data_IF_472146336026
#
_entry.id   IF_472146336026
#
_cell.length_a   1.000
_cell.length_b   1.000
_cell.length_c   1.000
_cell.angle_alpha   90.00
_cell.angle_beta   90.00
_cell.angle_gamma   90.00
#
_symmetry.space_group_name_H-M   'P 1'
#
loop_
_entity.id
_entity.type
_entity.pdbx_description
1 polymer ?
#
# COMPACT_ATOMS: atom_id res chain seq x y z
N UNK A 1 2.75 19.72 -2.94
CA UNK A 1 1.96 19.31 -2.01
C UNK A 1 1.29 18.13 -2.70
N UNK A 2 1.71 17.28 -1.59
CA UNK A 2 1.17 16.26 -1.35
C UNK A 2 -0.48 16.30 -0.59
N UNK A 3 -1.49 15.95 -1.51
CA UNK A 3 -2.80 15.70 -1.29
C UNK A 3 -2.85 14.50 -0.41
N UNK A 4 -3.40 14.94 0.64
CA UNK A 4 -3.40 13.20 1.65
C UNK A 4 -4.78 13.36 2.28
N UNK A 5 -5.75 12.14 2.40
CA UNK A 5 -6.62 11.85 2.71
C UNK A 5 -6.02 11.02 4.22
N UNK A 6 -6.49 11.66 5.06
CA UNK A 6 -6.75 11.26 6.36
C UNK A 6 -7.44 9.72 6.84
N UNK A 7 -7.12 8.67 7.18
CA UNK A 7 -7.46 6.91 7.46
C UNK A 7 -8.85 7.37 7.85
N UNK A 8 -9.29 7.95 8.78
CA UNK A 8 -10.62 7.80 9.05
C UNK A 8 -11.84 8.18 7.94
N UNK A 9 -11.59 9.43 7.19
CA UNK A 9 -12.30 9.63 6.46
C UNK A 9 -12.20 8.85 4.88
N UNK A 10 -11.30 8.25 5.27
CA UNK A 10 -10.81 7.61 3.57
C UNK A 10 -12.26 6.69 3.65
N UNK A 11 -12.58 6.54 2.03
CA UNK A 11 -13.67 5.76 1.63
C UNK A 11 -13.59 4.99 0.22
N UNK A 12 -13.33 3.69 0.34
CA UNK A 12 -13.24 2.81 -0.65
C UNK A 12 -14.00 2.72 -1.45
N UNK A 13 -15.23 3.15 -1.39
CA UNK A 13 -15.88 3.36 -2.57
C UNK A 13 -15.17 4.51 -3.72
N UNK A 14 -14.43 5.58 -3.23
CA UNK A 14 -14.15 6.17 -3.90
C UNK A 14 -12.97 5.97 -5.14
N UNK A 15 -12.58 4.30 -4.47
CA UNK A 15 -11.29 4.09 -5.17
C UNK A 15 -12.07 3.62 -7.06
N UNK A 16 -10.96 4.12 -8.02
CA UNK A 16 -11.09 3.37 -9.20
C UNK A 16 -10.43 2.99 -9.76
N UNK A 17 -10.19 1.87 -10.76
CA UNK A 17 -9.09 0.97 -10.88
C UNK A 17 -8.84 1.15 -12.64
N UNK A 18 -7.65 1.37 -13.10
CA UNK A 18 -7.30 1.88 -14.50
C UNK A 18 -7.15 0.10 -15.23
N UNK A 19 -7.75 0.16 -16.54
CA UNK A 19 -6.95 -1.12 -17.11
C UNK A 19 -5.82 -1.37 -17.17
N UNK A 20 -5.17 -2.08 -17.60
CA UNK A 20 -3.80 -2.73 -16.90
C UNK A 20 -2.85 -1.65 -18.32
N UNK A 21 -1.60 -0.86 -18.21
CA UNK A 21 -0.57 -0.64 -18.68
C UNK A 21 0.75 -0.87 -18.95
N UNK A 22 1.23 -1.53 -20.30
CA UNK A 22 2.79 -1.52 -20.26
C UNK A 22 3.52 -0.56 -19.37
N UNK A 23 4.68 -1.16 -18.75
CA UNK A 23 6.15 -0.01 -18.37
C UNK A 23 6.82 -0.58 -18.52
N UNK A 24 7.72 0.21 -18.49
CA UNK A 24 9.23 0.05 -18.84
C UNK A 24 9.51 -1.75 -18.22
N UNK A 25 10.80 -2.48 -18.48
CA UNK A 25 11.15 -3.70 -18.02
C UNK A 25 10.13 -4.48 -18.07
N UNK A 26 9.12 -4.60 -18.64
CA UNK A 26 8.05 -5.47 -18.63
C UNK A 26 6.93 -5.61 -17.86
N UNK A 27 7.00 -4.70 -17.22
CA UNK A 27 6.02 -4.32 -16.01
C UNK A 27 4.29 -3.72 -16.33
N UNK A 28 3.64 -4.71 -15.92
CA UNK A 28 1.82 -4.22 -15.80
C UNK A 28 1.60 -3.33 -14.54
N UNK A 29 0.85 -2.33 -14.69
CA UNK A 29 0.44 -1.63 -13.52
C UNK A 29 -1.01 -1.39 -14.19
N UNK A 30 -2.14 -1.85 -13.44
CA UNK A 30 -3.61 -1.36 -13.07
C UNK A 30 -3.44 0.05 -12.13
N UNK A 31 -3.30 1.24 -12.75
CA UNK A 31 -3.46 2.15 -12.05
C UNK A 31 -4.66 2.68 -10.88
N UNK A 32 -4.34 3.02 -9.58
CA UNK A 32 -5.35 3.59 -8.75
C UNK A 32 -5.55 5.16 -9.05
N UNK A 33 -7.11 5.47 -8.36
CA UNK A 33 -7.37 6.73 -8.30
C UNK A 33 -8.54 6.82 -7.35
N UNK A 34 -9.15 8.25 -7.09
CA UNK A 34 -9.39 8.49 -5.76
C UNK A 34 -10.31 9.29 -6.91
N UNK A 35 -11.80 9.19 -6.41
CA UNK A 35 -13.02 10.23 -6.73
C UNK A 35 -13.84 10.19 -5.96
N UNK A 36 -14.00 11.44 -5.59
CA UNK A 36 -15.07 11.77 -4.52
C UNK A 36 -15.71 13.32 -5.21
N UNK A 37 -16.76 13.36 -5.15
CA UNK A 37 -17.66 14.50 -5.67
C UNK A 37 -16.87 15.73 -5.62
N UNK A 38 -16.27 16.16 -5.39
CA UNK A 38 -15.43 17.31 -5.00
C UNK A 38 -14.22 17.37 -5.28
N UNK A 39 -13.23 16.08 -5.39
CA UNK A 39 -11.77 16.18 -5.80
C UNK A 39 -11.74 15.06 -6.34
N UNK A 40 -10.84 14.78 -7.53
CA UNK A 40 -10.16 13.70 -8.31
C UNK A 40 -8.65 13.56 -8.28
N UNK A 41 -8.51 12.48 -7.70
CA UNK A 41 -6.98 12.80 -7.56
C UNK A 41 -6.24 11.05 -7.83
N UNK A 42 -5.24 11.27 -8.82
CA UNK A 42 -4.71 10.13 -9.33
C UNK A 42 -4.04 9.01 -8.80
N UNK A 43 -3.72 9.21 -7.46
CA UNK A 43 -3.21 8.27 -6.67
C UNK A 43 -4.38 8.50 -5.51
N UNK A 44 -4.20 7.13 -4.62
CA UNK A 44 -4.77 6.89 -3.26
C UNK A 44 -3.41 7.31 -2.08
N UNK A 45 -3.70 8.48 -1.56
CA UNK A 45 -2.72 9.08 -0.68
C UNK A 45 -3.20 8.60 0.77
N UNK A 46 -2.81 7.93 1.32
CA UNK A 46 -3.52 7.78 2.56
C UNK A 46 -2.38 8.44 4.03
N UNK A 47 -3.02 9.11 5.23
CA UNK A 47 -2.10 9.82 6.06
C UNK A 47 -2.41 8.46 7.30
N UNK A 48 -1.57 7.88 7.71
CA UNK A 48 -1.53 6.67 8.71
C UNK A 48 -1.66 6.89 10.21
N UNK A 49 -2.20 6.75 10.94
CA UNK A 49 -1.63 6.65 12.23
C UNK A 49 -0.50 6.68 12.70
N UNK A 50 -0.27 7.06 13.82
CA UNK A 50 0.88 6.26 14.66
C UNK A 50 1.24 4.72 14.44
N UNK A 51 2.23 4.30 14.24
CA UNK A 51 2.60 2.82 14.20
C UNK A 51 3.74 2.55 14.62
N UNK A 52 4.07 1.44 15.40
CA UNK A 52 5.48 0.90 15.83
C UNK A 52 5.89 0.05 15.33
N UNK A 53 7.08 0.95 14.80
CA UNK A 53 8.50 0.08 13.92
C UNK A 53 8.52 -1.16 14.91
N UNK A 54 8.99 -2.29 14.18
CA UNK A 54 9.07 -4.18 14.45
C UNK A 54 10.21 -4.43 14.07
N UNK A 55 10.65 -4.18 12.59
CA UNK A 55 12.40 -3.99 12.07
C UNK A 55 12.36 -3.40 10.74
N UNK A 56 13.35 -3.21 10.47
CA UNK A 56 13.67 -2.48 8.98
C UNK A 56 14.87 -4.04 8.37
N UNK A 57 14.37 -4.51 7.27
CA UNK A 57 15.01 -5.31 6.35
C UNK A 57 16.04 -4.56 4.94
N UNK A 58 17.11 -3.99 5.16
CA UNK A 58 17.64 -3.53 4.02
C UNK A 58 17.69 -3.98 2.72
N UNK A 59 17.67 -5.10 3.28
CA UNK A 59 18.11 -6.53 2.01
C UNK A 59 16.96 -6.09 0.75
N UNK A 60 15.89 -6.22 1.78
CA UNK A 60 14.47 -6.22 1.00
C UNK A 60 13.61 -5.01 0.63
N UNK A 61 14.38 -4.01 1.48
CA UNK A 61 13.73 -2.29 1.37
C UNK A 61 12.71 -2.41 1.96
N UNK A 62 12.12 -3.19 3.10
CA UNK A 62 11.30 -3.38 3.86
C UNK A 62 11.40 -2.69 5.17
N UNK A 63 10.48 -1.96 5.62
CA UNK A 63 9.44 -1.45 6.97
C UNK A 63 8.54 -2.12 7.54
N UNK A 64 8.83 -2.88 8.47
CA UNK A 64 7.87 -3.96 9.52
C UNK A 64 7.28 -3.09 10.46
N UNK A 65 6.22 -2.44 10.17
CA UNK A 65 5.43 -2.19 11.67
C UNK A 65 3.89 -2.82 12.12
N UNK A 66 3.92 -2.63 13.54
CA UNK A 66 2.51 -3.21 14.32
C UNK A 66 1.42 -1.81 13.67
N UNK A 67 0.64 -2.63 13.92
CA UNK A 67 -0.73 -1.19 14.05
C UNK A 67 -2.08 -1.94 14.65
N UNK A 68 -1.77 -2.88 15.33
CA UNK A 68 -2.68 -3.65 16.89
C UNK A 68 -3.40 -2.24 17.49
N UNK A 69 -2.90 -1.58 17.72
CA UNK A 69 -2.95 -0.39 18.45
C UNK A 69 -4.30 0.43 17.55
N UNK A 70 -4.20 0.24 16.34
CA UNK A 70 -5.37 0.78 15.55
C UNK A 70 -6.15 0.46 14.74
N UNK A 71 -6.90 -0.56 15.58
CA UNK A 71 -8.20 -1.93 14.69
C UNK A 71 -8.84 -1.07 13.40
N UNK A 72 -9.07 0.45 13.46
CA UNK A 72 -9.95 0.64 12.40
C UNK A 72 -9.50 0.95 10.99
N UNK A 73 -7.51 1.59 11.27
CA UNK A 73 -6.93 1.18 10.45
C UNK A 73 -6.77 0.48 9.81
N UNK A 74 -6.49 -0.62 10.49
CA UNK A 74 -6.55 -2.11 10.36
C UNK A 74 -7.79 -2.82 9.33
N UNK A 75 -9.00 -2.44 9.96
CA UNK A 75 -10.24 -2.74 9.45
C UNK A 75 -9.96 -2.18 7.49
N UNK A 76 -9.56 -0.62 7.75
CA UNK A 76 -10.06 0.25 6.33
C UNK A 76 -8.56 -0.56 5.50
N UNK A 77 -7.44 -1.03 5.55
CA UNK A 77 -6.87 -1.65 4.86
C UNK A 77 -7.28 -2.91 4.53
N UNK A 78 -7.67 -3.65 5.11
CA UNK A 78 -8.16 -5.16 5.23
C UNK A 78 -9.41 -5.15 4.05
N UNK A 79 -10.18 -3.89 4.41
CA UNK A 79 -11.14 -3.96 3.24
C UNK A 79 -10.86 -3.19 2.00
N UNK A 80 -9.74 -2.47 1.73
CA UNK A 80 -9.17 -2.11 0.61
C UNK A 80 -8.56 -3.22 -0.28
N UNK A 81 -7.48 -4.11 0.44
CA UNK A 81 -7.69 -5.27 -0.17
C UNK A 81 -8.77 -6.04 -0.86
N UNK A 82 -9.71 -6.65 -0.20
CA UNK A 82 -10.68 -7.44 -0.48
C UNK A 82 -11.49 -6.54 -1.45
N UNK A 83 -11.31 -4.99 -1.50
CA UNK A 83 -12.72 -4.51 -2.62
C UNK A 83 -11.75 -4.90 -4.01
N UNK A 84 -10.35 -4.32 -3.58
CA UNK A 84 -9.73 -4.62 -5.29
C UNK A 84 -9.62 -5.95 -5.02
N UNK A 85 -9.92 -7.30 -4.90
CA UNK A 85 -9.61 -8.58 -4.78
C UNK A 85 -11.01 -8.71 -5.37
N UNK A 86 -11.51 -8.15 -5.03
CA UNK A 86 -13.73 -8.16 -5.69
C UNK A 86 -13.19 -7.42 -7.43
N UNK A 87 -12.89 -6.41 -6.94
CA UNK A 87 -12.88 -5.48 -8.65
C UNK A 87 -12.18 -6.48 -9.37
N UNK A 88 -11.11 -7.31 -9.04
CA UNK A 88 -10.24 -8.45 -10.03
C UNK A 88 -11.12 -9.88 -10.13
N UNK A 89 -11.65 -9.72 -9.30
CA UNK A 89 -12.91 -10.80 -9.77
C UNK A 89 -13.98 -10.75 -10.54
N UNK A 90 -14.92 -9.77 -10.67
CA UNK A 90 -15.76 -9.26 -11.26
C UNK A 90 -15.10 -8.97 -12.91
N UNK A 91 -14.04 -8.37 -13.01
CA UNK A 91 -13.53 -7.90 -13.93
C UNK A 91 -12.49 -8.96 -14.23
N UNK A 92 -11.86 -10.20 -14.05
CA UNK A 92 -11.24 -11.02 -14.30
C UNK A 92 -10.49 -11.27 -15.70
N UNK A 93 -11.86 -11.38 -16.93
CA UNK A 93 -11.64 -11.73 -17.99
C UNK A 93 -11.14 -10.18 -18.64
N UNK A 94 -11.67 -8.97 -18.60
CA UNK A 94 -10.96 -7.77 -18.73
C UNK A 94 -9.51 -7.17 -18.34
N UNK A 95 -9.32 -7.42 -17.03
CA UNK A 95 -7.65 -6.99 -16.78
C UNK A 95 -6.81 -8.82 -16.50
N UNK A 96 -7.22 -9.92 -16.15
CA UNK A 96 -6.49 -10.55 -16.35
C UNK A 96 -6.53 -11.49 -16.97
N UNK A 97 -7.13 -11.64 -18.19
CA UNK A 97 -7.34 -12.36 -19.67
C UNK A 97 -7.82 -13.57 -18.76
N UNK A 98 -7.80 -14.12 -17.64
CA UNK A 98 -8.54 -15.64 -17.26
C UNK A 98 -10.45 -15.67 -16.91
N UNK A 99 -10.36 -16.87 -17.13
CA UNK A 99 -12.30 -16.82 -17.02
C UNK A 99 -13.01 -17.73 -16.00
N UNK A 100 -13.66 -17.99 -15.12
CA UNK A 100 -14.61 -18.34 -14.77
C UNK A 100 -13.81 -19.12 -13.22
N UNK A 101 -12.63 -17.93 -12.93
CA UNK A 101 -12.41 -18.19 -11.80
C UNK A 101 -12.92 -18.20 -10.40
N UNK A 102 -12.77 -18.66 -8.91
CA UNK A 102 -13.27 -18.39 -8.08
C UNK A 102 -12.59 -16.91 -7.38
N UNK A 103 -13.29 -16.20 -6.53
CA UNK A 103 -13.05 -15.21 -5.85
C UNK A 103 -11.50 -15.45 -5.01
N UNK A 104 -11.76 -16.80 -4.36
CA UNK A 104 -10.72 -16.99 -3.30
C UNK A 104 -9.24 -17.45 -4.42
N UNK A 105 -9.54 -18.03 -5.34
CA UNK A 105 -8.21 -18.43 -6.72
C UNK A 105 -7.90 -16.67 -6.61
N UNK A 106 -8.80 -15.77 -7.63
CA UNK A 106 -8.16 -14.64 -7.39
C UNK A 106 -7.31 -13.91 -6.30
N UNK A 107 -7.91 -13.89 -5.04
CA UNK A 107 -7.38 -13.49 -3.57
C UNK A 107 -5.62 -13.93 -3.82
N UNK A 108 -5.95 -15.21 -3.84
CA UNK A 108 -4.63 -16.26 -3.97
C UNK A 108 -3.27 -15.69 -4.70
N UNK A 109 -4.08 -14.96 -5.87
CA UNK A 109 -2.68 -14.17 -6.84
C UNK A 109 -2.08 -12.81 -5.92
N UNK A 110 -2.80 -12.53 -4.82
CA UNK A 110 -2.43 -11.48 -4.21
C UNK A 110 -1.49 -11.41 -3.09
N UNK A 111 -0.14 -11.05 -2.99
CA UNK A 111 0.44 -10.51 -2.29
C UNK A 111 -0.07 -9.22 -1.50
N UNK A 112 -0.71 -9.15 -0.15
CA UNK A 112 -0.47 -8.10 0.58
C UNK A 112 0.09 -7.65 1.57
N UNK A 113 -0.01 -6.10 1.69
CA UNK A 113 0.48 -5.60 2.40
C UNK A 113 0.34 -5.75 4.06
N UNK A 114 -1.08 -6.17 4.26
CA UNK A 114 -1.32 -6.61 5.94
C UNK A 114 -1.25 -7.73 6.04
N UNK A 115 -0.65 -8.30 6.99
CA UNK A 115 -0.72 -9.60 7.76
C UNK A 115 -1.15 -9.72 9.03
N UNK A 116 -2.34 -9.81 9.33
CA UNK A 116 -2.84 -10.01 10.71
C UNK A 116 -2.88 -8.14 11.36
N UNK A 117 -1.74 -7.89 12.28
CA UNK A 117 -1.90 -6.45 12.74
C UNK A 117 -0.13 -5.94 12.13
N UNK A 118 0.88 -6.69 10.87
CA UNK A 118 2.02 -6.18 10.65
C UNK A 118 1.83 -6.01 9.15
N UNK A 119 1.96 -4.46 9.10
CA UNK A 119 2.09 -4.10 7.69
C UNK A 119 3.65 -4.06 7.14
N UNK A 120 3.96 -3.65 6.16
CA UNK A 120 4.59 -4.24 5.53
C UNK A 120 5.25 -3.05 4.05
N UNK A 121 5.55 -2.35 4.58
CA UNK A 121 5.92 -1.04 3.79
C UNK A 121 7.22 -1.15 2.58
N UNK A 122 7.06 -0.86 1.63
CA UNK A 122 8.39 -0.55 0.93
C UNK A 122 8.91 0.54 1.07
N UNK A 123 10.42 0.63 1.58
CA UNK A 123 10.93 1.55 1.33
C UNK A 123 12.74 1.87 1.30
N UNK A 124 12.87 2.71 0.46
CA UNK A 124 14.26 2.46 -0.08
C UNK A 124 15.69 2.89 0.97
N UNK A 125 16.65 2.30 1.46
CA UNK A 125 17.17 2.22 2.72
C UNK A 125 18.31 3.86 2.74
N UNK A 126 17.89 4.56 1.22
CA UNK A 126 18.17 5.60 1.52
C UNK A 126 17.06 7.00 1.88
N UNK A 127 16.47 6.67 2.47
CA UNK A 127 14.92 7.27 2.33
C UNK A 127 15.28 8.26 3.83
N UNK A 128 14.50 9.17 3.98
CA UNK A 128 14.95 10.19 5.31
C UNK A 128 13.35 10.40 5.78
N UNK A 129 14.08 10.04 7.48
CA UNK A 129 12.56 10.50 8.16
C UNK A 129 12.82 11.31 8.64
N UNK A 130 12.09 12.26 8.68
CA UNK A 130 11.82 13.46 9.68
C UNK A 130 11.44 13.35 11.24
N UNK A 131 12.27 13.54 12.10
CA UNK A 131 12.11 13.64 13.68
C UNK A 131 11.67 14.79 13.80
N UNK A 132 10.64 14.59 15.10
CA UNK A 132 9.28 15.79 15.55
C UNK A 132 10.80 16.52 15.87
N UNK A 133 11.87 16.80 16.37
CA UNK A 133 13.18 17.60 16.73
C UNK A 133 13.45 18.55 15.87
N UNK A 134 12.77 18.09 14.24
CA UNK A 134 13.57 19.12 12.93
C UNK A 134 14.50 18.73 12.95
N UNK A 135 15.30 17.59 13.02
CA UNK A 135 16.25 16.87 12.45
C UNK A 135 15.62 15.71 11.70
N UNK A 136 16.23 14.86 10.77
CA UNK A 136 16.31 14.03 10.32
C UNK A 136 17.45 13.00 10.00
N UNK A 137 16.86 11.46 10.06
CA UNK A 137 17.66 10.20 9.97
C UNK A 137 17.38 9.34 8.62
N UNK A 138 18.23 8.64 9.05
CA UNK A 138 18.01 7.24 7.63
C UNK A 138 16.69 6.58 8.28
N UNK A 139 16.30 5.86 7.54
CA UNK A 139 15.30 4.62 7.81
C UNK A 139 16.01 3.50 8.44
N UNK A 140 17.44 3.32 8.25
CA UNK A 140 17.94 2.27 8.39
C UNK A 140 18.19 2.69 10.13
N UNK A 141 18.28 3.39 10.60
CA UNK A 141 18.43 4.09 12.12
C UNK A 141 17.73 3.51 12.98
N UNK A 142 16.10 3.79 12.24
CA UNK A 142 14.65 3.49 12.93
C UNK A 142 14.89 1.90 13.69
N UNK A 143 14.99 2.01 15.04
CA UNK A 143 14.69 0.61 16.19
C UNK A 143 13.51 -0.11 16.36
N UNK A 144 13.25 -1.07 16.85
CA UNK A 144 11.94 -1.76 17.11
C UNK A 144 11.56 -0.97 18.51
N UNK A 145 10.20 -0.46 18.31
CA UNK A 145 9.55 0.35 19.11
C UNK A 145 9.41 1.50 19.06
N UNK A 146 9.98 2.57 17.97
CA UNK A 146 10.18 3.67 17.71
C UNK A 146 8.26 3.56 17.21
N UNK A 147 8.07 4.95 17.41
CA UNK A 147 6.90 5.24 16.72
C UNK A 147 7.05 6.06 15.54
N UNK A 148 5.99 5.94 14.55
CA UNK A 148 6.13 6.19 13.01
C UNK A 148 4.74 6.62 13.01
N UNK A 149 4.88 8.12 11.86
CA UNK A 149 3.41 8.09 10.97
C UNK A 149 4.23 8.61 9.17
N UNK A 150 3.49 7.99 8.31
CA UNK A 150 3.75 8.30 7.27
C UNK A 150 2.60 8.40 6.17
N UNK A 151 2.99 9.06 5.08
CA UNK A 151 1.79 9.10 4.01
C UNK A 151 2.10 7.12 3.20
N UNK A 152 1.11 6.90 3.13
CA UNK A 152 1.10 6.04 2.23
C UNK A 152 0.69 6.11 0.89
N UNK A 153 1.49 6.08 -0.24
CA UNK A 153 0.48 6.67 -1.88
C UNK A 153 0.67 5.09 -2.40
N UNK A 154 -0.01 4.81 -2.45
CA UNK A 154 -1.05 3.49 -3.86
C UNK A 154 -1.03 4.11 -4.77
N UNK A 155 0.09 3.42 -5.80
CA UNK A 155 0.33 3.84 -7.29
C UNK A 155 -1.32 3.00 -7.83
N UNK A 156 -1.11 1.49 -7.70
CA UNK A 156 -1.88 0.56 -8.30
C UNK A 156 -1.44 -0.89 -8.41
N UNK A 157 -1.67 -1.78 -9.02
CA UNK A 157 -1.27 -3.32 -8.67
C UNK A 157 -0.85 -3.58 -9.55
N UNK A 158 0.60 -3.82 -9.82
CA UNK A 158 1.44 -4.74 -10.67
C UNK A 158 1.02 -5.87 -10.97
N UNK A 159 1.13 -6.71 -12.06
CA UNK A 159 0.74 -8.18 -12.89
C UNK A 159 2.34 -8.54 -13.14
N UNK A 160 2.58 -9.38 -12.52
CA UNK A 160 4.12 -9.95 -12.38
C UNK A 160 3.58 -11.62 -13.07
N UNK A 161 3.99 -11.84 -14.30
CA UNK A 161 4.24 -13.28 -14.90
C UNK A 161 5.46 -14.19 -15.15
N UNK A 162 5.14 -15.18 -14.38
CA UNK A 162 6.56 -15.83 -14.01
C UNK A 162 6.75 -16.99 -14.67
N UNK A 163 6.90 -18.45 -14.50
CA UNK A 163 7.10 -19.60 -15.33
C UNK A 163 6.50 -20.17 -14.09
N UNK A 164 6.11 -19.65 -12.65
CA UNK A 164 5.55 -20.23 -11.08
C UNK A 164 3.95 -19.78 -11.71
N UNK A 165 3.88 -19.03 -12.55
CA UNK A 165 2.31 -18.54 -12.44
C UNK A 165 2.06 -17.07 -12.28
N UNK A 166 0.79 -16.27 -12.24
CA UNK A 166 0.93 -14.92 -12.31
C UNK A 166 0.95 -14.72 -10.70
N UNK A 167 1.22 -13.47 -10.00
CA UNK A 167 1.43 -12.72 -8.89
C UNK A 167 1.40 -11.40 -9.26
N UNK A 168 -0.01 -10.81 -8.27
CA UNK A 168 -0.62 -9.68 -8.09
C UNK A 168 -0.14 -8.66 -6.67
N UNK A 169 0.66 -7.30 -7.03
CA UNK A 169 0.75 -6.88 -6.17
C UNK A 169 0.54 -5.28 -5.79
N UNK A 170 0.01 -5.05 -4.54
CA UNK A 170 0.30 -3.26 -4.43
C UNK A 170 1.42 -2.63 -4.92
N UNK A 171 1.86 -1.49 -5.43
CA UNK A 171 2.20 -0.97 -5.83
C UNK A 171 2.27 0.49 -4.86
N UNK A 172 3.16 0.75 -3.86
CA UNK A 172 2.76 1.75 -2.99
C UNK A 172 4.66 2.43 -2.54
N UNK A 173 4.36 4.18 -2.29
CA UNK A 173 5.55 4.46 -1.83
C UNK A 173 5.22 5.68 -0.54
N UNK A 174 6.22 6.13 -0.11
CA UNK A 174 5.78 6.70 1.31
C UNK A 174 6.64 8.06 1.05
N UNK A 175 5.39 8.97 0.55
CA UNK A 175 6.63 9.94 0.14
C UNK A 175 6.85 11.74 1.42
N UNK A 176 6.16 11.04 2.86
CA UNK A 176 6.82 11.50 3.84
C UNK A 176 6.53 10.48 4.51
N UNK A 177 7.36 10.39 5.62
CA UNK A 177 7.44 9.49 7.08
C UNK A 177 7.99 10.32 8.49
N UNK A 178 7.46 10.19 9.45
CA UNK A 178 7.91 11.04 10.55
C UNK A 178 8.09 9.98 11.46
N UNK A 179 8.87 10.25 12.00
CA UNK A 179 9.67 9.59 14.07
C UNK A 179 8.87 10.61 14.44
N UNK A 180 8.28 10.03 15.65
CA UNK A 180 7.49 10.67 16.24
C UNK A 180 8.28 10.66 17.80
N UNK A 181 8.06 11.34 18.94
CA UNK A 181 8.74 11.52 20.28
C UNK A 181 8.51 10.66 20.85
N UNK A 182 8.98 9.74 21.89
CA UNK A 182 8.65 8.95 22.90
C UNK A 182 8.08 9.56 24.25
#
# INVERSE_FOLDING_TARGET
>A
MILTIPYPVFDIHHIQLAPFQAQAYGKNIAYLSYHDPSLEFRDVSILSPPMTVVEYQPEHSRLRVDISAHPHFQLKLHTLHEYIVSMFYVHQTSLLSIHHESHERIRQLFHFLLEDSLLSLYIYPTSLVKCENGTTCRVSELTPGDQIRCVIRFHGISKLTHSHGMHLRFQHTLPSLWKLSS
#
